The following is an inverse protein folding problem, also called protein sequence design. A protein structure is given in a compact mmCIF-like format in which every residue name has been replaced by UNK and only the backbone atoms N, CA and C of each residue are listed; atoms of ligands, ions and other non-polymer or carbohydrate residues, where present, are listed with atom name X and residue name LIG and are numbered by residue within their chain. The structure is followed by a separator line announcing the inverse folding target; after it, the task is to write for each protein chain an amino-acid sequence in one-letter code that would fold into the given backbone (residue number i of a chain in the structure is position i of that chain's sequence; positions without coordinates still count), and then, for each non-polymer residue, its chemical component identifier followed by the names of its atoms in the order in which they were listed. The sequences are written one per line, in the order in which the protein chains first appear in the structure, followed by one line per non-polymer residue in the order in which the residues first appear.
data_IF_758475839607
#
_entry.id   IF_758475839607
#
_cell.length_a   1.000
_cell.length_b   1.000
_cell.length_c   1.000
_cell.angle_alpha   90.00
_cell.angle_beta   90.00
_cell.angle_gamma   90.00
#
_symmetry.space_group_name_H-M   'P 1'
#
loop_
_entity.id
_entity.type
_entity.pdbx_description
1 polymer ?
#
# COMPACT_ATOMS: atom_id res chain seq x y z
N UNK A 1 15.22 -16.26 -10.98
CA UNK A 1 13.97 -15.35 -10.63
C UNK A 1 13.07 -15.42 -11.43
N UNK A 2 11.94 -15.76 -12.12
CA UNK A 2 10.85 -15.15 -13.05
C UNK A 2 10.47 -14.08 -11.87
N UNK A 3 10.67 -12.64 -12.74
CA UNK A 3 9.72 -11.64 -12.05
C UNK A 3 8.41 -10.75 -12.20
N UNK A 4 7.74 -12.22 -13.13
CA UNK A 4 6.69 -11.90 -13.72
C UNK A 4 5.64 -12.26 -12.67
N UNK A 5 4.91 -11.22 -12.13
CA UNK A 5 3.56 -11.42 -11.81
C UNK A 5 2.49 -11.46 -12.82
N UNK A 6 1.84 -12.64 -12.27
CA UNK A 6 0.81 -13.29 -14.09
C UNK A 6 -0.36 -13.45 -13.52
N UNK A 7 -0.35 -13.55 -11.64
CA UNK A 7 -1.66 -13.18 -11.05
C UNK A 7 -1.82 -11.86 -10.58
N UNK A 8 -3.09 -11.51 -9.99
CA UNK A 8 -3.69 -10.19 -9.22
C UNK A 8 -3.22 -10.31 -7.96
N UNK A 9 -2.71 -8.94 -7.41
CA UNK A 9 -2.16 -8.72 -5.79
C UNK A 9 -3.08 -7.87 -5.41
N UNK A 10 -3.55 -8.09 -4.32
CA UNK A 10 -4.44 -6.73 -3.54
C UNK A 10 -3.97 -6.46 -2.35
N UNK A 11 -3.67 -5.08 -2.45
CA UNK A 11 -2.70 -4.70 -1.42
C UNK A 11 -4.17 -3.66 -0.49
N UNK A 12 -4.23 -3.65 0.86
CA UNK A 12 -5.18 -3.27 1.45
C UNK A 12 -4.32 -2.75 3.25
N UNK A 13 -4.91 -1.76 3.40
CA UNK A 13 -4.04 -1.15 4.57
C UNK A 13 -4.93 -0.83 5.85
N UNK A 14 -4.16 -0.69 6.70
CA UNK A 14 -4.45 0.22 8.08
C UNK A 14 -3.81 0.82 9.44
N UNK A 15 -3.97 1.32 9.90
CA UNK A 15 -3.23 1.68 11.09
C UNK A 15 -3.48 0.48 12.18
N UNK A 16 -2.23 0.25 12.81
CA UNK A 16 -2.51 -0.83 13.90
C UNK A 16 -2.67 -0.18 15.29
N UNK A 17 -2.14 1.18 15.78
CA UNK A 17 -2.12 1.74 16.86
C UNK A 17 -2.71 2.74 16.98
N UNK A 18 -4.02 3.14 16.12
CA UNK A 18 -5.29 3.87 16.32
C UNK A 18 -6.25 3.85 15.00
N UNK A 19 -6.81 4.38 14.61
CA UNK A 19 -7.88 4.48 13.95
C UNK A 19 -8.12 5.15 12.14
N UNK A 20 -6.39 5.69 12.34
CA UNK A 20 -5.96 6.32 10.78
C UNK A 20 -6.10 4.98 9.42
N UNK A 21 -6.74 5.64 8.69
CA UNK A 21 -7.02 4.86 7.49
C UNK A 21 -5.41 4.58 6.33
N UNK A 22 -5.23 3.60 5.90
CA UNK A 22 -4.10 3.55 4.65
C UNK A 22 -4.96 3.99 3.25
N UNK A 23 -4.36 5.05 2.43
CA UNK A 23 -5.03 5.20 1.45
C UNK A 23 -3.90 4.80 0.14
N UNK A 24 -4.13 4.53 -1.33
CA UNK A 24 -3.10 4.24 -2.20
C UNK A 24 -3.24 5.41 -3.26
N UNK A 25 -2.24 5.52 -4.19
CA UNK A 25 -2.51 6.52 -5.44
C UNK A 25 -3.10 7.90 -5.32
N UNK A 26 -2.97 8.64 -6.65
CA UNK A 26 -3.81 10.05 -6.67
C UNK A 26 -5.18 9.55 -7.76
N UNK A 27 -5.88 9.84 -7.91
CA UNK A 27 -6.57 10.52 -6.51
C UNK A 27 -6.65 8.89 -5.22
N UNK A 28 -7.02 9.38 -4.19
CA UNK A 28 -6.85 8.09 -3.15
C UNK A 28 -8.06 6.99 -2.95
N UNK A 29 -7.38 5.67 -2.82
CA UNK A 29 -8.17 4.58 -3.38
C UNK A 29 -7.87 3.79 -1.79
N UNK A 30 -9.15 3.08 -1.60
CA UNK A 30 -8.42 1.99 -0.35
C UNK A 30 -8.07 0.78 -0.74
N UNK A 31 -7.74 0.41 -1.78
CA UNK A 31 -7.34 -1.07 -2.09
C UNK A 31 -6.42 -0.48 -3.22
N UNK A 32 -5.34 -0.85 -3.60
CA UNK A 32 -4.36 -1.29 -4.45
C UNK A 32 -4.45 -2.45 -5.41
N UNK A 33 -4.57 -2.48 -5.94
CA UNK A 33 -4.77 -3.81 -7.16
C UNK A 33 -3.40 -3.75 -8.02
N UNK A 34 -2.75 -4.53 -7.83
CA UNK A 34 -1.62 -4.91 -9.17
C UNK A 34 -2.17 -5.77 -10.21
N UNK A 35 -2.58 -5.23 -11.45
CA UNK A 35 -3.14 -6.36 -11.96
C UNK A 35 -2.26 -6.57 -13.32
N UNK A 36 -1.80 -8.18 -13.43
CA UNK A 36 -0.90 -8.45 -14.64
C UNK A 36 -0.95 -7.93 -15.85
N UNK A 37 -2.23 -7.53 -16.13
CA UNK A 37 -2.49 -7.24 -17.79
C UNK A 37 -2.92 -6.05 -17.87
N UNK A 38 -2.90 -4.90 -17.01
CA UNK A 38 -2.69 -3.89 -16.91
C UNK A 38 -1.34 -3.07 -16.97
N UNK A 39 -1.04 -3.66 -15.80
CA UNK A 39 0.55 -2.65 -15.04
C UNK A 39 1.96 -3.75 -16.03
N UNK A 40 1.49 -4.31 -16.48
CA UNK A 40 3.10 -4.83 -17.75
C UNK A 40 4.02 -3.53 -17.97
N UNK A 41 5.37 -3.05 -17.93
CA UNK A 41 6.11 -2.60 -18.63
C UNK A 41 6.88 -3.36 -19.31
N UNK A 42 7.33 -3.02 -20.36
CA UNK A 42 8.05 -3.33 -21.43
C UNK A 42 9.67 -4.11 -21.06
N UNK A 43 9.56 -5.29 -21.47
CA UNK A 43 10.58 -6.06 -20.96
C UNK A 43 10.57 -6.51 -19.22
N UNK A 44 9.17 -6.65 -19.17
CA UNK A 44 8.68 -7.44 -17.54
C UNK A 44 8.96 -6.88 -16.35
N UNK A 45 10.13 -5.81 -16.47
CA UNK A 45 10.00 -4.73 -15.25
C UNK A 45 8.82 -4.58 -14.45
N UNK A 46 8.45 -4.62 -13.26
CA UNK A 46 7.25 -4.02 -12.73
C UNK A 46 7.49 -3.20 -11.56
N UNK A 47 8.30 -1.78 -11.82
CA UNK A 47 8.82 -1.40 -10.78
C UNK A 47 7.13 -0.46 -10.90
N UNK A 48 6.13 -0.12 -9.97
CA UNK A 48 5.27 0.41 -9.62
C UNK A 48 5.06 1.91 -9.28
N UNK A 49 5.48 2.84 -9.93
CA UNK A 49 5.28 4.12 -8.74
C UNK A 49 3.81 4.46 -8.10
N UNK A 50 3.97 3.60 -7.07
CA UNK A 50 2.38 3.73 -6.21
C UNK A 50 2.82 4.59 -5.23
N UNK A 51 1.66 5.26 -4.59
CA UNK A 51 1.70 6.24 -3.54
C UNK A 51 1.29 5.69 -2.52
N UNK A 52 1.65 5.56 -1.11
CA UNK A 52 0.89 5.43 0.44
C UNK A 52 0.69 6.98 0.95
N UNK A 53 -0.71 6.70 1.27
CA UNK A 53 -1.24 8.19 1.98
C UNK A 53 -1.43 7.85 3.23
N UNK A 54 -1.17 8.27 4.52
CA UNK A 54 -0.73 8.42 5.64
C UNK A 54 -1.42 9.75 6.35
N UNK A 55 -2.20 9.90 6.87
CA UNK A 55 -2.55 11.02 7.67
C UNK A 55 -1.67 11.37 8.56
N UNK A 56 -1.40 10.79 9.68
CA UNK A 56 -0.21 10.96 10.85
C UNK A 56 0.47 9.96 11.09
N UNK A 57 1.61 10.64 12.07
CA UNK A 57 2.35 9.53 12.69
C UNK A 57 1.80 8.23 13.07
N UNK A 58 2.13 6.93 12.94
CA UNK A 58 1.73 5.53 13.65
C UNK A 58 2.57 4.32 13.24
N UNK A 59 1.56 3.28 13.86
CA UNK A 59 2.03 2.00 13.12
C UNK A 59 0.92 1.48 12.26
N UNK A 60 1.64 0.88 11.02
CA UNK A 60 0.81 0.94 10.14
C UNK A 60 0.95 -0.81 9.59
N UNK A 61 0.06 -1.44 8.73
CA UNK A 61 0.43 -2.63 7.94
C UNK A 61 -0.41 -2.57 6.81
N UNK A 62 0.60 -3.34 5.88
CA UNK A 62 -0.06 -4.17 4.64
C UNK A 62 -0.63 -5.69 4.69
N UNK A 63 -1.69 -5.55 4.41
CA UNK A 63 -2.02 -6.64 3.81
C UNK A 63 -2.34 -6.94 2.19
N UNK A 64 -1.34 -7.86 1.92
CA UNK A 64 -0.59 -8.25 0.83
C UNK A 64 -2.08 -9.70 0.64
N UNK A 65 -2.97 -9.62 -0.64
CA UNK A 65 -3.19 -11.29 -1.16
C UNK A 65 -2.71 -11.85 -2.37
N UNK A 66 -2.26 -12.53 -2.58
CA UNK A 66 -1.40 -13.02 -3.78
C UNK A 66 -1.56 -14.14 -3.93
N UNK A 67 -2.24 -15.02 -5.21
CA UNK A 67 -2.17 -16.33 -5.86
C UNK A 67 -1.83 -17.46 -4.73
N UNK A 68 -0.19 -17.40 -4.40
CA UNK A 68 0.68 -18.03 -3.56
C UNK A 68 0.26 -17.77 -2.25
N UNK A 69 -0.50 -17.12 -1.70
CA UNK A 69 -0.92 -16.58 0.14
C UNK A 69 -0.72 -15.51 0.18
N UNK A 70 -1.11 -14.99 1.30
CA UNK A 70 -1.22 -13.89 2.39
C UNK A 70 -0.16 -13.80 2.65
N UNK A 71 0.26 -12.05 3.27
CA UNK A 71 1.19 -11.87 4.24
C UNK A 71 1.24 -10.34 4.73
N UNK A 72 1.87 -10.05 5.32
CA UNK A 72 1.50 -8.75 6.10
C UNK A 72 2.78 -8.19 6.32
N UNK A 73 3.01 -6.74 5.85
CA UNK A 73 4.23 -5.91 6.25
C UNK A 73 3.65 -5.01 7.35
N UNK A 74 4.61 -4.85 8.13
CA UNK A 74 4.31 -3.95 9.16
C UNK A 74 5.31 -2.99 9.14
N UNK A 75 4.99 -1.14 9.11
CA UNK A 75 6.14 -0.45 9.04
C UNK A 75 5.41 0.84 9.94
N UNK A 76 6.28 1.56 10.05
CA UNK A 76 5.92 2.78 11.41
C UNK A 76 6.36 4.25 10.24
N UNK A 77 5.57 5.09 10.18
CA UNK A 77 5.39 6.22 9.85
C UNK A 77 6.03 7.11 10.44
N UNK A 78 7.34 8.02 10.78
CA UNK A 78 7.67 8.35 11.41
C UNK A 78 7.38 10.23 10.98
N UNK A 79 7.01 11.15 12.24
CA UNK A 79 7.34 12.15 10.82
C UNK A 79 6.89 13.05 12.45
N UNK A 80 6.58 14.27 12.25
CA UNK A 80 6.02 15.36 13.33
C UNK A 80 4.60 15.06 14.02
N UNK A 81 4.52 14.97 15.21
CA UNK A 81 3.20 15.35 15.60
C UNK A 81 2.21 16.35 15.62
N UNK A 82 1.90 16.85 14.56
CA UNK A 82 0.99 18.09 14.31
C UNK A 82 -0.14 17.75 15.18
N UNK A 83 -0.47 18.48 16.26
CA UNK A 83 -1.46 18.48 17.43
C UNK A 83 -2.39 19.34 15.92
N UNK A 84 -3.42 18.50 16.33
CA UNK A 84 -4.82 19.08 15.74
C UNK A 84 -5.22 20.23 16.58
N UNK A 85 -5.05 21.33 15.57
CA UNK A 85 -4.86 22.88 16.09
C UNK A 85 -6.74 22.76 16.13
N UNK A 86 -7.58 22.60 16.67
CA UNK A 86 -8.92 22.62 16.56
C UNK A 86 -9.39 24.09 16.92
N UNK A 87 -9.54 24.72 15.63
CA UNK A 87 -9.95 26.32 15.49
C UNK A 87 -11.72 26.13 15.88
#
# INVERSE_FOLDING_TARGET
MNPALTTPVLIRGRQLDGPGDVRFDDPAVEEFLLDPTKDALPGGWRDYPSLTRLRTPGCYAYQIDAAVGSFTIVFRAVGPVVASTHS
#
